data_IF_141212785112
#
_entry.id   IF_141212785112
#
_cell.length_a   1.000
_cell.length_b   1.000
_cell.length_c   1.000
_cell.angle_alpha   90.00
_cell.angle_beta   90.00
_cell.angle_gamma   90.00
#
_symmetry.space_group_name_H-M   'P 1'
#
loop_
_entity.id
_entity.type
_entity.pdbx_description
1 polymer ?
#
# COMPACT_ATOMS: atom_id res chain seq x y z
N UNK A 1 -36.00 17.31 -54.36
CA UNK A 1 -36.96 17.46 -54.03
C UNK A 1 -37.16 18.49 -53.04
N UNK A 2 -37.78 19.58 -53.22
CA UNK A 2 -39.06 20.26 -52.86
C UNK A 2 -39.37 20.11 -52.01
N UNK A 3 -38.89 21.62 -50.80
CA UNK A 3 -40.36 22.66 -50.89
C UNK A 3 -41.28 22.35 -49.75
N UNK A 4 -41.02 23.29 -48.63
CA UNK A 4 -41.71 24.09 -48.27
C UNK A 4 -43.02 24.09 -47.80
N UNK A 5 -43.10 24.93 -46.73
CA UNK A 5 -44.30 25.52 -45.74
C UNK A 5 -45.75 25.40 -46.43
N UNK A 6 -46.72 25.79 -45.04
CA UNK A 6 -47.63 26.54 -44.59
C UNK A 6 -48.55 25.86 -43.41
N UNK A 7 -49.18 27.34 -42.53
CA UNK A 7 -50.02 27.59 -41.68
C UNK A 7 -50.64 28.62 -42.49
N UNK A 8 -52.08 27.81 -41.99
CA UNK A 8 -52.70 29.18 -41.13
C UNK A 8 -53.80 27.99 -39.74
N UNK A 9 -54.17 28.25 -38.46
CA UNK A 9 -54.60 29.59 -37.69
C UNK A 9 -56.43 29.14 -38.14
N UNK A 10 -57.28 30.37 -37.83
CA UNK A 10 -57.14 30.69 -35.99
C UNK A 10 -58.81 30.54 -35.07
N UNK A 11 -58.06 31.02 -34.16
CA UNK A 11 -59.94 31.25 -33.26
C UNK A 11 -60.82 30.18 -32.57
N UNK A 12 -61.00 30.70 -31.89
CA UNK A 12 -61.34 31.70 -30.87
C UNK A 12 -62.07 31.35 -29.60
N UNK A 13 -61.78 32.30 -27.90
CA UNK A 13 -62.12 33.12 -27.33
C UNK A 13 -63.44 32.10 -26.26
N UNK A 14 -63.69 32.09 -25.09
CA UNK A 14 -63.56 32.99 -24.14
C UNK A 14 -63.53 32.88 -22.61
N UNK A 15 -62.83 33.35 -22.05
CA UNK A 15 -63.36 34.03 -20.64
C UNK A 15 -63.94 32.73 -19.53
N UNK A 16 -62.88 32.77 -18.00
CA UNK A 16 -63.07 34.24 -17.28
C UNK A 16 -61.79 33.84 -15.66
N UNK A 17 -61.63 35.38 -15.29
CA UNK A 17 -60.19 35.49 -14.54
C UNK A 17 -60.62 35.21 -13.30
N UNK A 18 -60.20 34.72 -12.78
CA UNK A 18 -59.61 35.11 -11.22
C UNK A 18 -58.47 34.62 -10.28
N UNK A 19 -58.06 35.73 -10.16
CA UNK A 19 -56.47 35.67 -9.85
C UNK A 19 -56.19 35.20 -7.81
N UNK A 20 -54.79 34.49 -7.72
CA UNK A 20 -53.79 34.99 -6.45
C UNK A 20 -52.66 34.01 -6.42
N UNK A 21 -51.87 35.01 -6.73
CA UNK A 21 -50.20 34.63 -6.03
C UNK A 21 -49.85 33.38 -5.81
N UNK A 22 -48.28 33.12 -6.44
CA UNK A 22 -47.48 32.54 -5.33
C UNK A 22 -47.20 31.38 -5.15
N UNK A 23 -46.88 29.95 -5.35
CA UNK A 23 -45.45 30.20 -5.04
C UNK A 23 -44.84 28.99 -5.81
N UNK A 24 -43.46 29.24 -6.80
CA UNK A 24 -42.55 28.65 -7.30
C UNK A 24 -42.25 26.88 -6.68
N UNK A 25 -42.50 25.64 -7.18
CA UNK A 25 -41.96 24.66 -6.90
C UNK A 25 -40.75 24.71 -7.98
N UNK A 26 -39.83 24.85 -7.33
CA UNK A 26 -38.23 24.40 -8.11
C UNK A 26 -38.62 23.22 -7.43
N UNK A 27 -39.03 21.75 -7.56
CA UNK A 27 -38.09 20.69 -7.55
C UNK A 27 -36.71 20.13 -8.16
N UNK A 28 -36.17 20.99 -8.26
CA UNK A 28 -34.86 20.20 -8.10
C UNK A 28 -34.22 19.69 -7.05
N UNK A 29 -34.72 18.39 -6.31
CA UNK A 29 -34.19 18.09 -5.62
C UNK A 29 -33.20 16.96 -6.48
N UNK A 30 -32.10 17.26 -6.80
CA UNK A 30 -31.40 16.50 -7.77
C UNK A 30 -29.83 15.75 -6.17
N UNK A 31 -30.37 14.60 -5.83
CA UNK A 31 -29.82 14.04 -4.80
C UNK A 31 -28.22 14.52 -5.26
N UNK A 32 -27.83 14.92 -4.45
CA UNK A 32 -26.30 15.19 -4.21
C UNK A 32 -25.93 13.59 -3.39
N UNK A 33 -24.97 12.70 -4.31
CA UNK A 33 -24.48 11.38 -3.68
C UNK A 33 -23.21 12.17 -3.29
N UNK A 34 -23.19 12.55 -1.70
CA UNK A 34 -21.70 12.48 -1.50
C UNK A 34 -21.09 11.37 -1.64
N UNK A 35 -19.95 11.76 -2.36
CA UNK A 35 -19.07 10.86 -2.37
C UNK A 35 -17.92 10.96 -1.33
N UNK A 36 -17.83 10.36 -0.18
CA UNK A 36 -17.24 10.31 1.04
C UNK A 36 -15.79 9.83 0.63
N UNK A 37 -15.35 11.05 -0.06
CA UNK A 37 -13.91 11.08 0.34
C UNK A 37 -12.85 10.32 1.40
N UNK A 38 -12.32 9.19 1.25
CA UNK A 38 -11.62 7.96 1.88
C UNK A 38 -10.25 9.50 2.44
N UNK A 39 -9.97 9.14 4.01
CA UNK A 39 -9.22 10.61 4.48
C UNK A 39 -7.69 9.63 4.19
N UNK A 40 -7.53 8.14 3.94
CA UNK A 40 -6.61 7.48 3.39
C UNK A 40 -6.99 5.93 2.43
N UNK A 41 -6.13 5.98 1.16
CA UNK A 41 -6.18 4.84 0.33
C UNK A 41 -5.23 4.46 0.34
N UNK A 42 -5.59 2.76 0.12
CA UNK A 42 -4.86 2.15 -0.46
C UNK A 42 -3.51 2.08 -0.74
N UNK A 43 -3.51 3.29 -1.83
CA UNK A 43 -2.06 3.79 -2.65
C UNK A 43 -1.43 4.42 -2.02
N UNK A 44 -2.14 5.19 -1.08
CA UNK A 44 -1.33 6.31 -0.06
C UNK A 44 -0.67 5.36 0.90
N UNK A 45 -1.37 4.45 1.14
CA UNK A 45 -0.51 3.46 2.03
C UNK A 45 0.58 2.46 1.42
N UNK A 46 0.19 2.17 0.50
CA UNK A 46 1.09 1.84 -0.15
C UNK A 46 2.78 2.77 -0.81
N UNK A 47 2.50 4.34 -0.75
CA UNK A 47 3.78 4.93 -1.37
C UNK A 47 4.10 5.57 0.24
N UNK A 48 3.57 5.36 1.29
CA UNK A 48 3.88 5.23 2.58
C UNK A 48 5.06 4.31 3.26
N UNK A 49 4.64 2.80 2.83
CA UNK A 49 5.10 2.19 3.35
C UNK A 49 6.74 2.58 2.92
N UNK A 50 6.19 2.48 1.24
CA UNK A 50 7.64 1.90 0.25
C UNK A 50 8.30 3.45 0.60
N UNK A 51 8.42 4.31 1.27
CA UNK A 51 9.26 5.59 1.62
C UNK A 51 9.61 5.29 2.74
N UNK A 52 8.69 4.71 3.82
CA UNK A 52 9.88 4.31 5.06
C UNK A 52 10.52 3.25 4.47
N UNK A 53 10.35 2.31 4.11
CA UNK A 53 11.36 0.99 3.56
C UNK A 53 12.68 1.67 2.95
N UNK A 54 11.91 2.29 1.90
CA UNK A 54 13.45 2.61 1.39
C UNK A 54 14.36 4.13 1.82
N UNK A 55 13.70 4.51 3.16
CA UNK A 55 14.30 5.95 3.49
C UNK A 55 15.90 5.45 3.65
N UNK A 56 16.55 6.28 3.67
CA UNK A 56 17.89 5.97 3.88
C UNK A 56 18.14 5.50 5.68
N UNK A 57 17.20 5.22 5.68
CA UNK A 57 17.78 4.50 7.82
C UNK A 57 18.67 3.61 7.05
N UNK A 58 19.78 3.44 7.46
CA UNK A 58 20.46 2.11 7.14
C UNK A 58 19.99 1.12 8.24
N UNK A 59 19.25 1.28 9.35
CA UNK A 59 18.97 0.49 10.33
C UNK A 59 18.09 -0.98 9.51
N UNK A 60 17.86 -0.58 8.62
CA UNK A 60 17.26 -1.93 7.80
C UNK A 60 17.95 -2.67 6.80
N UNK A 61 18.82 -1.89 6.54
CA UNK A 61 19.89 -2.47 5.33
C UNK A 61 20.65 -4.24 6.04
N UNK A 62 20.38 -5.27 5.45
CA UNK A 62 20.58 -6.57 6.17
C UNK A 62 20.74 -7.49 4.70
N UNK A 63 21.60 -7.18 4.13
CA UNK A 63 22.21 -7.62 2.28
C UNK A 63 23.22 -6.55 1.92
N UNK A 64 24.22 -7.07 1.94
CA UNK A 64 25.66 -6.75 1.21
C UNK A 64 25.63 -7.40 0.20
N UNK A 65 25.44 -6.33 -0.79
CA UNK A 65 25.60 -6.45 -2.47
C UNK A 65 26.88 -6.35 -3.06
N UNK A 66 27.95 -7.76 -3.58
CA UNK A 66 29.12 -7.63 -3.85
C UNK A 66 29.33 -8.42 -5.10
N UNK A 67 30.51 -7.56 -6.11
CA UNK A 67 30.67 -7.75 -7.25
C UNK A 67 32.25 -8.14 -7.09
N UNK A 68 32.59 -9.01 -7.52
CA UNK A 68 34.27 -9.50 -7.92
C UNK A 68 34.45 -9.30 -6.07
N UNK A 69 34.14 -10.18 -5.33
CA UNK A 69 34.13 -9.38 -3.99
C UNK A 69 34.91 -7.91 -3.29
N UNK A 70 34.19 -7.15 -4.01
CA UNK A 70 33.89 -5.80 -3.68
C UNK A 70 32.61 -5.36 -3.25
N UNK A 71 32.40 -4.54 -2.27
CA UNK A 71 30.75 -4.23 -1.91
C UNK A 71 30.45 -3.49 -2.65
N UNK A 72 29.25 -3.68 -2.82
CA UNK A 72 28.65 -2.59 -4.46
C UNK A 72 27.97 -1.67 -3.49
N UNK A 73 27.01 -2.12 -3.26
CA UNK A 73 25.97 -1.47 -1.56
C UNK A 73 25.83 -2.22 -1.00
N UNK A 74 24.38 -1.66 -0.10
CA UNK A 74 23.44 -2.26 0.60
C UNK A 74 22.19 -2.39 0.28
N UNK A 75 21.77 -3.18 0.67
CA UNK A 75 19.94 -3.22 0.77
C UNK A 75 19.02 -4.08 1.86
N UNK A 76 17.51 -3.81 1.45
CA UNK A 76 17.03 -4.25 2.61
C UNK A 76 16.68 -5.92 1.23
N UNK A 77 16.66 -7.03 2.25
CA UNK A 77 15.89 -8.40 1.70
C UNK A 77 14.66 -8.23 1.22
N UNK A 78 13.61 -7.58 1.73
CA UNK A 78 12.40 -7.25 1.11
C UNK A 78 11.95 -6.66 0.14
N UNK A 79 12.98 -5.62 0.29
CA UNK A 79 13.20 -4.73 -1.24
C UNK A 79 13.57 -5.80 -2.47
N UNK A 80 14.34 -5.87 -2.27
CA UNK A 80 15.24 -6.97 -3.16
C UNK A 80 14.40 -8.18 -3.49
N UNK A 81 13.86 -8.53 -2.86
CA UNK A 81 13.16 -9.96 -2.83
C UNK A 81 11.89 -9.66 -3.79
N UNK A 82 11.15 -8.81 -3.38
CA UNK A 82 10.27 -7.94 -3.69
C UNK A 82 9.99 -8.10 -5.47
N UNK A 83 10.86 -7.52 -5.90
CA UNK A 83 11.05 -7.25 -7.30
C UNK A 83 11.72 -8.10 -8.31
N UNK A 84 12.56 -9.25 -7.24
CA UNK A 84 13.50 -10.27 -7.83
C UNK A 84 13.34 -11.58 -7.59
N UNK A 85 12.03 -12.58 -8.09
CA UNK A 85 12.27 -14.16 -7.34
C UNK A 85 13.53 -14.75 -7.70
N UNK A 86 13.94 -14.36 -8.20
CA UNK A 86 15.52 -15.11 -8.24
C UNK A 86 16.25 -14.73 -6.81
N UNK A 87 16.39 -13.42 -6.60
CA UNK A 87 16.96 -13.37 -5.27
C UNK A 87 16.14 -13.73 -4.46
N UNK A 88 15.11 -13.82 -4.37
CA UNK A 88 14.01 -14.10 -3.24
C UNK A 88 14.73 -15.58 -2.93
N UNK A 89 14.36 -16.58 -4.00
CA UNK A 89 15.05 -18.19 -3.42
C UNK A 89 16.17 -18.13 -3.22
N UNK A 90 17.00 -17.00 -3.15
CA UNK A 90 18.88 -17.23 -2.54
C UNK A 90 18.45 -16.73 -1.22
N UNK A 91 18.05 -15.78 -0.66
CA UNK A 91 18.10 -14.82 -0.03
C UNK A 91 16.63 -16.06 1.43
N UNK A 92 16.37 -16.62 1.02
CA UNK A 92 15.30 -17.61 1.98
C UNK A 92 16.50 -18.76 2.79
N UNK A 93 17.72 -18.97 1.49
CA UNK A 93 18.50 -20.10 2.37
C UNK A 93 19.39 -19.08 2.91
N UNK A 94 19.42 -17.76 2.93
CA UNK A 94 20.16 -17.01 3.64
C UNK A 94 19.79 -17.12 4.98
N UNK A 95 21.45 -16.72 6.08
CA UNK A 95 21.26 -16.69 7.12
C UNK A 95 20.29 -15.67 7.64
N UNK A 96 19.33 -15.97 8.67
CA UNK A 96 19.32 -14.54 9.68
C UNK A 96 19.81 -13.78 10.08
N UNK A 97 19.87 -12.27 9.74
CA UNK A 97 20.46 -11.77 10.14
C UNK A 97 21.42 -10.88 8.75
N UNK A 98 22.36 -10.05 8.98
CA UNK A 98 22.66 -10.13 7.77
C UNK A 98 23.39 -10.62 6.64
N UNK A 99 23.18 -10.85 5.59
CA UNK A 99 23.79 -11.63 4.41
C UNK A 99 24.37 -10.93 3.17
N UNK A 100 25.26 -11.42 2.83
CA UNK A 100 26.00 -11.26 1.37
C UNK A 100 25.60 -12.08 0.12
N UNK A 101 25.07 -11.77 -0.75
CA UNK A 101 24.89 -11.54 -2.28
C UNK A 101 25.93 -11.14 -2.76
N UNK A 102 27.12 -12.05 -3.95
CA UNK A 102 27.92 -12.10 -4.77
C UNK A 102 27.33 -12.55 -6.54
N UNK A 103 27.24 -11.35 -6.82
CA UNK A 103 26.79 -10.95 -8.45
C UNK A 103 28.19 -11.40 -9.39
N UNK A 104 28.71 -12.17 -9.34
CA UNK A 104 29.84 -12.49 -10.41
C UNK A 104 29.44 -12.29 -11.75
N UNK A 105 29.96 -10.95 -12.47
CA UNK A 105 30.00 -10.36 -13.53
C UNK A 105 30.16 -11.23 -14.61
N UNK A 106 31.10 -12.19 -14.28
CA UNK A 106 31.45 -13.25 -15.99
C UNK A 106 30.72 -14.40 -15.42
N UNK A 107 29.79 -15.16 -14.12
CA UNK A 107 28.79 -15.94 -14.37
C UNK A 107 27.30 -15.22 -14.73
N UNK A 108 26.93 -13.93 -14.76
CA UNK A 108 25.73 -13.49 -14.94
C UNK A 108 25.77 -12.67 -16.22
N UNK A 109 26.96 -12.52 -16.46
CA UNK A 109 27.38 -11.14 -17.78
C UNK A 109 26.59 -9.95 -17.35
N UNK A 110 26.34 -9.35 -16.21
CA UNK A 110 25.66 -8.18 -15.76
C UNK A 110 26.91 -7.53 -14.78
N UNK A 111 27.18 -6.27 -15.22
CA UNK A 111 28.23 -5.45 -14.95
C UNK A 111 27.47 -4.67 -13.64
N UNK A 112 28.57 -3.96 -12.72
CA UNK A 112 28.47 -3.09 -11.84
C UNK A 112 27.71 -1.98 -11.81
N UNK A 113 28.08 -1.44 -13.33
CA UNK A 113 27.23 -0.14 -13.07
C UNK A 113 25.79 -0.85 -13.62
N UNK A 114 25.15 -1.84 -14.50
CA UNK A 114 24.04 -2.46 -14.42
C UNK A 114 23.23 -2.71 -13.28
N UNK A 115 24.04 -3.19 -12.34
CA UNK A 115 23.26 -4.06 -10.80
C UNK A 115 23.16 -2.81 -10.07
N UNK A 116 23.78 -1.69 -10.42
CA UNK A 116 23.37 -0.48 -9.39
C UNK A 116 22.13 0.09 -10.14
N UNK A 117 21.60 0.11 -11.61
CA UNK A 117 20.92 0.84 -12.53
C UNK A 117 19.46 -0.02 -11.74
N UNK A 118 19.80 -1.19 -11.38
CA UNK A 118 18.76 -2.01 -11.51
C UNK A 118 18.09 -2.02 -9.65
N UNK A 119 19.47 -1.89 -9.06
CA UNK A 119 18.69 -1.79 -7.78
C UNK A 119 17.96 -0.07 -7.32
N UNK A 120 18.67 0.93 -8.28
CA UNK A 120 18.22 1.95 -7.91
C UNK A 120 16.72 2.22 -8.86
N UNK A 121 16.20 1.17 -9.66
CA UNK A 121 14.97 0.93 -10.03
C UNK A 121 14.05 0.26 -8.72
N UNK A 122 14.40 -0.88 -8.51
CA UNK A 122 14.05 -1.11 -7.05
C UNK A 122 14.11 -0.20 -5.83
N UNK A 123 14.90 0.53 -5.72
CA UNK A 123 14.27 1.68 -4.49
C UNK A 123 13.55 2.82 -5.01
N UNK A 124 13.52 3.17 -6.36
CA UNK A 124 13.04 4.78 -7.10
C UNK A 124 11.41 4.37 -7.99
N UNK A 125 11.20 2.77 -8.64
CA UNK A 125 10.80 2.65 -9.41
C UNK A 125 10.60 3.18 -10.71
N UNK A 126 11.92 4.15 -10.68
CA UNK A 126 12.67 4.61 -12.32
C UNK A 126 13.83 4.05 -12.80
N UNK A 127 14.32 4.08 -13.88
CA UNK A 127 15.67 3.45 -14.57
C UNK A 127 15.48 4.43 -16.22
N UNK A 128 16.78 3.97 -16.74
CA UNK A 128 17.14 4.82 -17.72
C UNK A 128 17.08 3.58 -18.54
N UNK A 129 16.10 3.44 -19.68
CA UNK A 129 16.52 2.13 -20.45
C UNK A 129 17.93 1.45 -21.27
N UNK A 130 17.80 0.11 -20.85
CA UNK A 130 18.94 0.11 -22.15
C UNK A 130 19.14 -1.40 -22.11
N UNK A 131 19.27 -1.85 -23.41
CA UNK A 131 19.57 -3.79 -23.12
C UNK A 131 20.06 -3.81 -22.40
N UNK A 132 21.18 -3.70 -21.85
CA UNK A 132 21.92 -4.41 -20.40
C UNK A 132 21.20 -4.44 -19.16
N UNK A 133 19.75 -3.38 -19.24
CA UNK A 133 19.56 -3.31 -17.92
C UNK A 133 18.26 -4.39 -18.21
N UNK A 134 17.73 -4.47 -19.42
CA UNK A 134 17.03 -5.64 -20.01
C UNK A 134 17.29 -6.79 -19.85
N UNK A 135 18.50 -7.18 -20.28
CA UNK A 135 18.93 -8.58 -20.01
C UNK A 135 19.10 -8.72 -18.48
N UNK A 136 19.86 -8.40 -17.36
CA UNK A 136 19.83 -7.90 -16.24
C UNK A 136 18.23 -8.14 -15.38
N UNK A 137 17.45 -7.84 -16.00
CA UNK A 137 16.21 -8.08 -15.46
C UNK A 137 15.56 -9.06 -15.64
N UNK A 138 15.63 -9.85 -17.16
CA UNK A 138 15.39 -11.30 -17.73
C UNK A 138 16.14 -11.93 -16.83
N UNK A 139 17.30 -11.81 -16.52
CA UNK A 139 17.62 -12.91 -15.97
C UNK A 139 18.14 -13.06 -14.20
N UNK A 140 17.55 -12.10 -13.74
CA UNK A 140 17.08 -11.90 -12.35
C UNK A 140 15.82 -12.26 -11.95
N UNK A 141 14.72 -12.06 -13.16
CA UNK A 141 13.39 -12.44 -13.23
C UNK A 141 12.17 -11.08 -12.61
N UNK A 142 13.02 -10.47 -12.91
CA UNK A 142 12.27 -8.05 -12.58
C UNK A 142 11.25 -8.51 -13.91
N UNK A 143 10.12 -8.85 -13.53
CA UNK A 143 9.10 -8.93 -14.58
C UNK A 143 8.65 -7.62 -15.05
N UNK A 144 8.14 -7.12 -14.08
CA UNK A 144 7.53 -5.49 -13.67
C UNK A 144 8.71 -4.72 -14.77
N UNK A 145 9.75 -4.96 -14.04
CA UNK A 145 10.99 -3.86 -14.88
C UNK A 145 10.86 -4.43 -16.52
N UNK A 146 10.94 -5.63 -16.64
CA UNK A 146 11.30 -6.23 -18.06
C UNK A 146 10.14 -5.76 -18.83
N UNK A 147 8.74 -6.37 -18.51
CA UNK A 147 7.33 -5.16 -19.44
C UNK A 147 7.96 -4.11 -19.13
N UNK A 148 8.34 -2.65 -18.29
CA UNK A 148 8.28 -1.45 -18.42
C UNK A 148 9.23 -1.34 -19.74
N UNK A 149 10.78 -2.04 -19.93
CA UNK A 149 11.63 -2.13 -20.86
C UNK A 149 11.37 -2.51 -22.23
N UNK A 150 10.53 -3.64 -22.24
CA UNK A 150 9.79 -4.04 -23.42
C UNK A 150 9.01 -3.00 -24.21
N UNK A 151 8.13 -2.14 -23.31
CA UNK A 151 7.62 -1.11 -23.75
C UNK A 151 7.84 0.02 -24.27
N UNK A 152 9.51 0.07 -24.26
CA UNK A 152 10.07 0.97 -24.64
C UNK A 152 10.72 0.40 -25.91
N UNK A 153 10.69 1.64 -26.94
CA UNK A 153 11.01 1.19 -28.27
C UNK A 153 12.86 2.05 -27.96
N UNK A 154 13.05 3.11 -27.76
CA UNK A 154 13.89 4.02 -27.45
C UNK A 154 15.38 3.47 -26.43
N UNK A 155 16.43 3.12 -26.50
CA UNK A 155 17.56 3.31 -25.92
C UNK A 155 17.80 4.47 -24.84
N UNK A 156 17.78 4.81 -23.42
CA UNK A 156 18.44 5.73 -23.18
C UNK A 156 16.74 6.83 -22.30
N UNK A 157 15.80 6.61 -22.37
CA UNK A 157 14.94 6.86 -22.47
C UNK A 157 14.88 6.79 -20.71
N UNK A 158 14.54 7.87 -19.90
CA UNK A 158 13.61 7.67 -18.23
C UNK A 158 12.37 7.19 -18.39
N UNK A 159 12.15 6.23 -17.81
CA UNK A 159 11.11 5.17 -17.59
C UNK A 159 10.54 4.93 -16.28
N UNK A 160 9.45 5.08 -15.74
CA UNK A 160 9.11 5.33 -14.14
C UNK A 160 7.48 3.54 -14.23
N UNK A 161 7.85 3.05 -13.45
CA UNK A 161 6.39 2.11 -13.33
C UNK A 161 5.61 3.37 -12.14
N UNK A 162 4.67 3.39 -12.45
CA UNK A 162 3.36 3.84 -11.50
C UNK A 162 2.61 2.87 -10.52
N UNK A 163 2.85 1.74 -10.85
CA UNK A 163 2.56 1.01 -9.53
C UNK A 163 3.51 0.08 -8.74
N UNK A 164 4.67 1.03 -9.04
CA UNK A 164 5.84 0.33 -8.18
C UNK A 164 5.84 0.21 -6.78
N UNK A 165 5.25 0.67 -6.04
CA UNK A 165 5.10 0.83 -4.68
C UNK A 165 3.97 -0.45 -4.22
N UNK A 166 3.10 -0.24 -4.94
CA UNK A 166 1.69 -0.74 -5.26
C UNK A 166 1.76 -2.20 -5.15
N UNK A 167 2.98 -2.50 -6.02
CA UNK A 167 3.53 -4.28 -6.34
C UNK A 167 4.27 -4.41 -5.30
N UNK A 168 5.34 -3.43 -4.64
CA UNK A 168 6.05 -3.90 -3.46
C UNK A 168 5.18 -4.36 -1.89
N UNK A 169 4.10 -3.55 -2.10
CA UNK A 169 3.32 -3.88 -1.14
C UNK A 169 2.25 -5.05 -1.13
N UNK A 170 2.01 -5.80 -2.40
CA UNK A 170 1.47 -6.50 -2.52
C UNK A 170 2.13 -7.66 -2.46
N UNK A 171 3.90 -7.69 -2.87
CA UNK A 171 5.07 -8.96 -2.77
C UNK A 171 5.34 -9.00 -0.96
N UNK A 172 4.88 -8.02 -0.22
CA UNK A 172 5.19 -8.41 1.43
C UNK A 172 3.61 -9.00 1.98
N UNK A 173 2.54 -8.72 1.35
CA UNK A 173 1.61 -9.18 1.81
C UNK A 173 1.88 -10.76 1.26
N UNK A 174 2.59 -11.08 0.14
CA UNK A 174 2.27 -12.38 -0.42
C UNK A 174 3.66 -12.70 0.57
N UNK A 175 4.65 -12.56 1.14
CA UNK A 175 5.55 -12.77 1.66
C UNK A 175 4.85 -13.24 3.55
N UNK A 176 4.19 -12.33 3.69
CA UNK A 176 3.76 -12.87 4.99
C UNK A 176 2.41 -14.35 4.92
N UNK A 177 1.59 -14.02 3.88
CA UNK A 177 1.29 -15.08 3.76
C UNK A 177 1.70 -16.70 3.17
N UNK A 178 2.84 -16.83 2.40
CA UNK A 178 3.75 -17.65 2.70
C UNK A 178 4.83 -18.04 3.30
N UNK A 179 4.68 -17.27 4.78
CA UNK A 179 5.78 -16.70 6.19
C UNK A 179 7.05 -16.90 5.46
N UNK A 180 7.71 -15.83 4.64
CA UNK A 180 8.91 -15.52 4.22
C UNK A 180 9.50 -14.36 4.71
N UNK A 181 10.55 -14.38 5.19
CA UNK A 181 11.25 -13.52 5.67
C UNK A 181 10.60 -12.78 7.68
N UNK A 182 9.69 -13.57 8.14
CA UNK A 182 9.15 -13.05 9.03
C UNK A 182 9.95 -12.93 10.18
N UNK A 183 10.38 -11.93 10.63
CA UNK A 183 11.54 -11.41 11.66
C UNK A 183 10.48 -11.11 13.53
N UNK A 184 9.42 -11.01 12.99
CA UNK A 184 8.55 -10.61 14.67
C UNK A 184 7.44 -11.15 14.99
N UNK A 185 7.64 -12.01 16.16
CA UNK A 185 6.06 -12.48 16.35
C UNK A 185 5.35 -11.28 18.15
N UNK A 186 4.66 -11.18 17.35
CA UNK A 186 3.61 -10.01 18.57
C UNK A 186 2.59 -11.36 19.41
N UNK A 187 2.65 -11.18 20.53
CA UNK A 187 1.87 -12.26 21.36
C UNK A 187 1.17 -11.24 21.84
N UNK A 188 -0.35 -11.33 21.53
CA UNK A 188 -1.51 -10.74 22.65
C UNK A 188 -2.26 -11.50 23.56
N UNK A 189 -2.67 -10.98 24.34
CA UNK A 189 -3.80 -12.13 25.06
C UNK A 189 -3.27 -13.49 25.57
N UNK A 190 -3.66 -14.03 26.07
CA UNK A 190 -3.01 -15.72 26.54
C UNK A 190 -2.24 -16.68 25.32
N UNK A 191 -2.67 -16.64 23.89
CA UNK A 191 -2.44 -17.53 22.61
C UNK A 191 -2.16 -17.59 21.44
N UNK A 192 -2.59 -16.18 21.22
CA UNK A 192 -2.53 -15.63 19.76
C UNK A 192 -0.49 -15.27 19.77
N UNK A 193 -0.16 -16.23 18.83
CA UNK A 193 1.32 -15.69 18.01
C UNK A 193 0.62 -14.98 16.75
N UNK A 194 0.89 -13.61 16.40
CA UNK A 194 0.99 -12.86 14.95
C UNK A 194 2.01 -12.91 14.56
N UNK A 195 2.98 -13.15 13.14
CA UNK A 195 3.69 -13.24 12.97
C UNK A 195 3.91 -12.21 11.92
N UNK A 196 4.91 -11.61 11.58
CA UNK A 196 4.95 -10.25 10.44
C UNK A 196 6.68 -9.92 10.57
N UNK A 197 6.43 -8.66 9.09
CA UNK A 197 7.67 -8.17 9.65
C UNK A 197 7.72 -7.02 10.24
N UNK A 198 8.78 -6.55 11.14
CA UNK A 198 8.91 -6.11 11.77
C UNK A 198 8.96 -4.78 11.27
N UNK A 199 9.55 -4.87 9.94
CA UNK A 199 10.18 -3.42 9.51
C UNK A 199 8.58 -2.77 9.08
N UNK A 200 8.29 -3.32 8.53
CA UNK A 200 6.28 -3.10 7.92
C UNK A 200 5.54 -2.46 9.25
N UNK A 201 5.71 -3.20 10.42
CA UNK A 201 4.91 -2.64 11.56
C UNK A 201 5.65 -1.42 12.16
N UNK A 202 7.18 -1.16 12.09
CA UNK A 202 7.49 0.06 12.47
C UNK A 202 6.99 1.44 11.37
N UNK A 203 6.80 0.88 10.36
CA UNK A 203 6.33 2.00 9.24
C UNK A 203 4.82 2.22 9.33
N UNK A 204 3.93 1.33 10.03
CA UNK A 204 2.66 2.02 10.29
C UNK A 204 2.60 1.83 12.03
N UNK A 205 3.64 2.16 12.93
CA UNK A 205 3.19 1.88 14.59
C UNK A 205 4.49 3.14 15.34
N UNK A 206 4.02 3.82 15.12
CA UNK A 206 5.18 4.75 16.23
C UNK A 206 5.72 4.09 17.03
N UNK A 207 5.16 3.75 18.12
CA UNK A 207 5.07 3.05 19.36
C UNK A 207 6.11 1.71 19.20
N UNK A 208 5.43 0.41 18.10
CA UNK A 208 6.49 -0.59 17.47
C UNK A 208 7.94 -0.10 17.26
N UNK A 209 7.64 0.92 16.49
CA UNK A 209 8.83 1.45 15.91
C UNK A 209 9.77 1.79 16.97
N UNK A 210 9.48 2.82 17.94
CA UNK A 210 9.84 3.42 19.24
C UNK A 210 10.31 1.47 20.09
N UNK A 211 9.40 1.00 20.13
CA UNK A 211 10.16 -0.22 21.19
C UNK A 211 11.15 -1.36 20.47
N UNK A 212 11.07 -1.20 18.87
CA UNK A 212 11.93 -2.29 18.66
C UNK A 212 13.41 -1.71 17.62
N UNK A 213 13.49 -0.57 17.44
CA UNK A 213 14.36 0.31 17.50
C UNK A 213 15.78 -0.26 18.00
N UNK A 214 15.64 -0.58 18.62
CA UNK A 214 17.08 -1.25 19.43
C UNK A 214 17.57 -2.74 19.34
N UNK A 215 16.43 -3.00 18.32
CA UNK A 215 16.38 -4.89 18.14
C UNK A 215 16.84 -5.26 16.75
N UNK A 216 16.94 -4.12 15.66
CA UNK A 216 16.95 -3.94 13.88
C UNK A 216 17.65 -5.17 13.80
N UNK A 217 18.79 -5.26 14.38
CA UNK A 217 20.16 -6.56 13.89
C UNK A 217 19.49 -7.26 14.47
N UNK A 218 19.11 -7.39 15.45
CA UNK A 218 18.37 -9.30 15.73
C UNK A 218 17.57 -9.82 14.92
N UNK A 219 17.80 -11.14 15.00
CA UNK A 219 17.21 -12.13 14.20
C UNK A 219 15.67 -11.46 14.06
N UNK A 220 15.07 -13.17 14.99
CA UNK A 220 13.53 -13.07 15.19
C UNK A 220 13.48 -12.21 16.36
N UNK A 221 12.05 -11.67 16.76
CA UNK A 221 12.08 -10.68 18.08
C UNK A 221 10.18 -11.12 18.24
N UNK A 222 10.66 -11.32 19.63
CA UNK A 222 9.10 -10.94 20.04
C UNK A 222 8.43 -10.62 21.06
N UNK A 223 7.43 -9.57 20.50
CA UNK A 223 6.96 -8.63 21.26
C UNK A 223 5.71 -9.03 22.10
N UNK A 224 5.34 -9.06 23.39
CA UNK A 224 4.73 -9.11 24.15
C UNK A 224 3.65 -7.91 24.47
N UNK A 225 2.55 -7.89 24.17
CA UNK A 225 1.19 -6.67 24.71
C UNK A 225 0.87 -7.10 25.81
N UNK A 226 1.34 -6.51 26.82
CA UNK A 226 0.66 -7.08 28.49
C UNK A 226 -0.89 -6.20 28.68
N UNK A 227 -2.13 -7.28 28.27
CA UNK A 227 -2.86 -7.03 28.18
C UNK A 227 -3.90 -6.83 29.12
N UNK A 228 -3.29 -6.71 30.23
CA UNK A 228 -3.61 -5.92 31.68
C UNK A 228 -3.26 -3.84 31.51
N UNK A 229 -2.60 -3.47 30.70
CA UNK A 229 -1.78 -2.01 30.62
C UNK A 229 -2.78 -2.00 28.99
N UNK A 230 -3.00 -2.45 27.76
CA UNK A 230 -3.70 -2.10 26.90
C UNK A 230 -4.52 -2.98 26.50
N UNK A 231 -5.39 -3.00 26.12
CA UNK A 231 -6.61 -4.14 26.14
C UNK A 231 -6.85 -4.32 24.68
N UNK A 232 -5.83 -4.81 24.23
CA UNK A 232 -5.85 -5.30 22.76
C UNK A 232 -6.58 -6.99 22.70
N UNK A 233 -6.92 -7.14 22.14
CA UNK A 233 -7.49 -8.46 21.74
C UNK A 233 -6.51 -9.25 20.16
N UNK A 234 -6.45 -10.34 20.59
CA UNK A 234 -5.80 -11.08 19.19
C UNK A 234 -6.21 -10.62 18.26
N UNK A 235 -7.61 -10.66 18.09
CA UNK A 235 -8.11 -10.29 16.77
C UNK A 235 -8.27 -8.88 16.14
N UNK A 236 -7.75 -7.79 17.53
CA UNK A 236 -7.90 -6.65 17.05
C UNK A 236 -6.18 -6.17 16.39
N UNK A 237 -5.21 -6.99 16.91
CA UNK A 237 -3.43 -7.05 16.37
C UNK A 237 -3.95 -7.87 15.18
N UNK A 238 -4.75 -8.99 14.78
CA UNK A 238 -4.29 -9.20 13.47
C UNK A 238 -4.81 -8.23 12.57
N UNK A 239 -6.64 -7.82 12.86
CA UNK A 239 -6.94 -6.47 11.41
C UNK A 239 -5.60 -5.36 11.68
N UNK A 240 -5.27 -4.95 12.88
CA UNK A 240 -4.01 -3.86 13.04
C UNK A 240 -2.69 -4.47 11.97
N UNK A 241 -2.67 -5.63 12.27
CA UNK A 241 -1.04 -6.40 11.33
C UNK A 241 -1.93 -6.48 9.58
N UNK A 242 -3.07 -7.03 9.41
CA UNK A 242 -3.57 -7.09 8.55
C UNK A 242 -3.54 -6.03 7.50
N UNK A 243 -4.20 -4.36 8.30
CA UNK A 243 -3.99 -3.41 7.54
C UNK A 243 -2.86 -2.87 7.14
N UNK A 244 -1.64 -3.03 7.73
CA UNK A 244 -0.24 -2.83 7.85
C UNK A 244 0.17 -3.44 6.13
N UNK A 245 -0.33 -4.33 5.71
CA UNK A 245 0.00 -5.28 4.47
C UNK A 245 -0.74 -4.62 3.72
N UNK A 246 -1.83 -4.43 3.76
CA UNK A 246 -3.00 -4.01 2.82
C UNK A 246 -3.67 -2.39 2.36
N UNK A 247 -3.66 -1.46 3.38
CA UNK A 247 -4.22 -0.33 3.80
C UNK A 247 -5.53 -0.66 3.51
N UNK A 248 -5.92 -1.73 4.02
CA UNK A 248 -7.56 -2.08 3.82
C UNK A 248 -8.33 -2.05 5.38
N UNK A 249 -9.47 -1.23 5.75
CA UNK A 249 -9.94 -1.37 6.77
C UNK A 249 -10.70 -2.54 6.63
N UNK A 250 -10.56 -3.66 6.81
CA UNK A 250 -10.99 -5.46 6.87
C UNK A 250 -11.62 -5.18 8.55
N UNK A 251 -12.63 -4.85 9.34
CA UNK A 251 -13.07 -5.15 10.12
C UNK A 251 -14.99 -4.68 10.32
N UNK A 252 -15.76 -5.56 11.45
CA UNK A 252 -17.49 -5.15 11.09
C UNK A 252 -17.80 -4.17 12.04
N UNK A 253 -18.52 -3.58 12.04
CA UNK A 253 -18.76 -2.33 12.80
C UNK A 253 -19.00 -2.92 14.49
N UNK A 254 -19.22 -3.67 14.83
CA UNK A 254 -19.07 -3.75 16.57
C UNK A 254 -18.26 -4.02 16.84
N UNK A 255 -17.25 -4.08 16.05
CA UNK A 255 -15.75 -3.83 16.26
C UNK A 255 -14.74 -2.52 16.31
N UNK A 256 -15.10 -1.71 15.30
CA UNK A 256 -14.38 -0.42 15.32
C UNK A 256 -14.43 0.31 16.31
N UNK A 257 -15.17 0.34 17.47
CA UNK A 257 -14.71 0.93 18.55
C UNK A 257 -13.84 0.61 19.38
N UNK A 258 -13.31 -0.81 19.34
CA UNK A 258 -12.50 -1.80 20.30
C UNK A 258 -11.20 -1.55 19.30
N UNK A 259 -11.21 -1.76 18.22
CA UNK A 259 -10.24 -1.40 16.85
C UNK A 259 -9.47 -0.36 16.78
N UNK A 260 -10.44 0.64 16.62
CA UNK A 260 -9.99 1.90 16.97
C UNK A 260 -8.77 2.77 18.47
N UNK A 261 -9.18 1.87 19.54
CA UNK A 261 -8.50 2.07 20.58
C UNK A 261 -7.72 1.36 20.15
N UNK A 262 -7.48 0.11 20.06
CA UNK A 262 -6.15 -1.13 20.13
C UNK A 262 -5.36 -0.02 19.22
N UNK A 263 -5.69 0.69 17.76
CA UNK A 263 -5.03 1.67 16.71
C UNK A 263 -4.71 2.76 17.48
N UNK A 264 -5.19 3.07 18.40
CA UNK A 264 -4.45 4.43 18.79
C UNK A 264 -3.44 4.11 19.77
N UNK A 265 -3.60 2.90 20.96
CA UNK A 265 -2.63 2.80 21.67
C UNK A 265 -1.35 1.94 21.51
N UNK A 266 -1.30 1.15 19.99
CA UNK A 266 -0.34 1.18 18.94
C UNK A 266 0.37 2.55 18.32
N UNK A 267 -0.33 4.30 18.42
CA UNK A 267 -0.06 5.44 17.77
C UNK A 267 -0.28 4.71 16.47
N UNK A 268 -1.12 4.24 15.36
CA UNK A 268 -1.68 3.68 14.10
C UNK A 268 -2.51 5.04 13.14
N UNK A 269 -1.89 6.05 13.55
CA UNK A 269 -3.03 6.98 12.95
C UNK A 269 -3.39 6.94 12.19
N UNK A 270 -2.84 6.59 10.73
CA UNK A 270 -4.10 6.35 9.39
C UNK A 270 -4.77 4.96 9.92
N UNK A 271 -4.71 4.36 10.70
CA UNK A 271 -5.73 3.37 10.55
C UNK A 271 -7.00 4.10 11.23
N UNK A 272 -6.57 5.02 12.59
CA UNK A 272 -7.26 5.65 13.30
C UNK A 272 -8.43 6.56 12.53
N UNK A 273 -7.62 7.23 11.64
CA UNK A 273 -8.64 7.56 11.02
C UNK A 273 -9.48 7.30 9.98
N UNK A 274 -9.14 6.41 8.94
CA UNK A 274 -9.68 5.71 8.25
C UNK A 274 -10.81 4.87 9.23
N UNK A 275 -11.29 4.44 10.80
CA UNK A 275 -12.06 3.95 11.31
C UNK A 275 -13.14 5.28 11.95
N UNK A 276 -12.14 5.98 12.36
CA UNK A 276 -13.09 7.22 12.82
C UNK A 276 -14.15 7.71 11.47
N UNK A 277 -13.65 7.84 10.08
CA UNK A 277 -14.46 8.18 8.64
C UNK A 277 -15.62 7.07 8.50
N UNK A 278 -15.01 5.99 8.81
CA UNK A 278 -16.12 4.65 8.43
C UNK A 278 -17.69 4.87 9.58
N UNK A 279 -17.02 5.00 10.87
CA UNK A 279 -17.96 5.03 11.99
C UNK A 279 -19.08 6.32 11.70
N UNK A 280 -18.57 7.76 11.38
CA UNK A 280 -18.99 8.45 10.32
C UNK A 280 -20.11 8.38 9.39
N UNK A 281 -19.52 7.61 8.58
CA UNK A 281 -20.39 7.38 7.36
C UNK A 281 -21.34 6.12 7.79
N UNK A 282 -21.61 5.49 8.42
CA UNK A 282 -22.51 4.72 9.13
C UNK A 282 -23.61 5.58 9.70
N UNK A 283 -22.87 6.31 11.05
CA UNK A 283 -24.03 7.05 11.40
C UNK A 283 -25.09 8.44 10.54
N UNK A 284 -24.17 8.20 9.94
CA UNK A 284 -24.83 9.45 8.48
C UNK A 284 -26.06 8.44 7.99
N UNK A 285 -25.88 7.17 7.44
CA UNK A 285 -26.16 6.51 7.00
C UNK A 285 -27.80 6.08 7.14
N UNK A 286 -27.49 5.85 8.78
CA UNK A 286 -28.16 5.26 9.93
C UNK A 286 -29.34 6.58 10.13
N UNK A 287 -28.65 7.19 10.16
CA UNK A 287 -29.87 8.66 10.18
C UNK A 287 -31.17 8.93 8.73
N UNK A 288 -30.47 8.91 7.77
CA UNK A 288 -30.84 8.83 6.25
C UNK A 288 -31.64 7.43 6.40
N UNK A 289 -31.57 6.37 6.49
CA UNK A 289 -32.53 5.20 6.87
C UNK A 289 -34.01 5.24 8.07
N UNK A 290 -33.24 5.76 9.19
CA UNK A 290 -34.71 6.68 9.84
C UNK A 290 -35.42 7.65 9.59
N UNK A 291 -34.80 8.51 8.15
CA UNK A 291 -35.95 9.57 7.65
C UNK A 291 -36.80 9.29 6.78
N UNK A 292 -36.74 8.06 6.08
CA UNK A 292 -37.46 7.67 5.01
C UNK A 292 -38.54 6.22 5.00
N UNK A 293 -38.12 5.86 6.39
CA UNK A 293 -38.33 4.41 6.59
C UNK A 293 -39.81 4.38 7.74
#
# INVERSE_FOLDING_TARGET
>A
MLLAANVPGPSSQQTEQNGATQTEANDEDFESYVEFELPYTPEEHAVSTFKYITSKNEKHLDVIIESNGRTVTKANRLLISAFSPVLEQVLLKAPVGVATLELDPAATGISEDTLLQLLDYMHTGSCRSSPQLLHAADFLGCAALKELLDSTSESGLEVHDDWHEIRFLEQLARFRKESKFLDCNIISGRLGVIRCHRLLMCAHSKHLETALSGSLHSGTVTIRIDSRNVHISTENMKSMVDFAYTGVLDAGIRRLRMLRVSAFDLGMTHLVELIDHKANQLAYEERHESRYG
#
